data_IF_899222936136
#
_entry.id   IF_899222936136
#
_cell.length_a   1.000
_cell.length_b   1.000
_cell.length_c   1.000
_cell.angle_alpha   90.00
_cell.angle_beta   90.00
_cell.angle_gamma   90.00
#
_symmetry.space_group_name_H-M   'P 1'
#
loop_
_entity.id
_entity.type
_entity.pdbx_description
1 polymer ?
#
# COMPACT_ATOMS: atom_id res chain seq x y z
N UNK A 1 85.93 -72.79 55.78
CA UNK A 1 85.75 -71.89 55.19
C UNK A 1 84.83 -71.73 53.77
N UNK A 2 84.01 -70.85 53.86
CA UNK A 2 82.80 -69.98 52.72
C UNK A 2 82.68 -70.40 51.37
N UNK A 3 81.79 -70.98 50.52
CA UNK A 3 80.64 -70.46 50.34
C UNK A 3 80.87 -69.59 48.77
N UNK A 4 80.05 -70.14 47.67
CA UNK A 4 79.27 -69.57 47.03
C UNK A 4 79.35 -70.49 45.97
N UNK A 5 78.46 -70.44 44.73
CA UNK A 5 77.27 -70.72 43.70
C UNK A 5 77.33 -69.40 42.37
N UNK A 6 77.47 -69.96 41.35
CA UNK A 6 76.56 -69.38 40.21
C UNK A 6 77.03 -69.98 38.84
N UNK A 7 76.22 -70.25 37.63
CA UNK A 7 74.72 -69.66 37.27
C UNK A 7 74.99 -69.22 35.78
N UNK A 8 74.67 -70.69 35.20
CA UNK A 8 73.98 -70.56 33.67
C UNK A 8 74.07 -68.72 33.39
N UNK A 9 74.15 -68.47 31.17
CA UNK A 9 73.26 -68.13 30.76
C UNK A 9 73.17 -68.34 29.17
N UNK A 10 72.97 -68.92 28.01
CA UNK A 10 72.54 -69.22 26.81
C UNK A 10 72.39 -67.72 25.79
N UNK A 11 73.21 -67.76 24.85
CA UNK A 11 72.83 -66.76 24.31
C UNK A 11 71.77 -66.95 22.64
N UNK A 12 70.16 -66.80 22.84
CA UNK A 12 69.85 -67.37 21.32
C UNK A 12 69.99 -66.08 21.03
N UNK A 13 69.56 -65.27 19.85
CA UNK A 13 69.84 -64.36 18.51
C UNK A 13 67.84 -64.57 18.27
N UNK A 14 67.62 -63.50 18.37
CA UNK A 14 65.84 -63.53 17.88
C UNK A 14 65.88 -62.43 16.26
N UNK A 15 65.13 -62.54 15.90
CA UNK A 15 64.82 -62.42 14.20
C UNK A 15 63.72 -61.44 14.31
N UNK A 16 64.35 -59.73 14.15
CA UNK A 16 62.66 -59.39 14.86
C UNK A 16 61.89 -59.45 13.27
N UNK A 17 60.64 -59.75 13.31
CA UNK A 17 59.58 -59.39 12.39
C UNK A 17 59.47 -58.17 12.36
N UNK A 18 59.64 -56.82 11.41
CA UNK A 18 58.98 -55.52 11.40
C UNK A 18 57.60 -56.05 10.62
N UNK A 19 56.45 -55.92 11.62
CA UNK A 19 55.28 -55.63 11.24
C UNK A 19 55.32 -53.83 10.62
N UNK A 20 54.97 -54.05 9.46
CA UNK A 20 54.60 -52.93 9.24
C UNK A 20 53.04 -52.54 9.27
N UNK A 21 52.76 -51.43 10.76
CA UNK A 21 51.83 -51.40 11.03
C UNK A 21 51.20 -50.13 10.34
N UNK A 22 50.28 -49.90 8.90
CA UNK A 22 49.56 -48.95 8.75
C UNK A 22 48.77 -48.54 9.80
N UNK A 23 49.02 -47.46 10.70
CA UNK A 23 48.05 -46.69 11.58
C UNK A 23 47.21 -46.35 10.54
N UNK A 24 45.76 -46.88 10.66
CA UNK A 24 44.43 -46.60 10.53
C UNK A 24 43.97 -45.66 10.73
N UNK A 25 43.85 -44.51 10.05
CA UNK A 25 43.39 -42.92 10.76
C UNK A 25 42.01 -43.31 11.16
N UNK A 26 41.62 -42.92 12.37
CA UNK A 26 40.28 -43.24 12.63
C UNK A 26 39.13 -42.37 12.09
N UNK A 27 38.39 -43.32 11.42
CA UNK A 27 36.97 -43.01 10.61
C UNK A 27 36.46 -42.00 11.63
N UNK A 28 36.69 -40.35 11.05
CA UNK A 28 35.74 -39.34 12.28
C UNK A 28 34.49 -39.29 11.23
N UNK A 29 33.40 -39.83 11.88
CA UNK A 29 32.37 -40.27 11.75
C UNK A 29 31.07 -39.19 11.97
N UNK A 30 30.97 -38.35 11.15
CA UNK A 30 30.48 -37.06 11.30
C UNK A 30 29.03 -37.05 11.69
N UNK A 31 28.58 -36.74 13.01
CA UNK A 31 27.53 -35.94 13.63
C UNK A 31 26.69 -34.97 13.83
N UNK A 32 27.07 -34.06 13.34
CA UNK A 32 26.96 -32.74 13.93
C UNK A 32 26.12 -32.31 12.36
N UNK A 33 25.02 -32.08 12.71
CA UNK A 33 23.94 -31.51 11.47
C UNK A 33 24.31 -29.67 10.69
N UNK A 34 24.37 -30.02 9.74
CA UNK A 34 24.55 -28.40 8.82
C UNK A 34 23.66 -27.37 9.60
N UNK A 35 24.51 -26.05 9.70
CA UNK A 35 23.64 -24.69 9.95
C UNK A 35 22.96 -24.02 8.43
N UNK A 36 21.86 -23.82 8.89
CA UNK A 36 21.33 -23.00 7.61
C UNK A 36 20.55 -21.92 8.43
N UNK A 37 21.03 -21.21 7.60
CA UNK A 37 20.49 -19.18 8.24
C UNK A 37 19.80 -18.89 6.82
N UNK A 38 18.38 -17.87 7.24
CA UNK A 38 18.02 -17.05 6.29
C UNK A 38 17.87 -15.75 6.77
N UNK A 39 18.57 -14.94 6.16
CA UNK A 39 18.87 -13.47 6.29
C UNK A 39 17.12 -13.01 6.63
N UNK A 40 16.99 -12.01 7.55
CA UNK A 40 15.53 -11.46 7.74
C UNK A 40 14.87 -10.95 7.08
N UNK A 41 15.80 -10.08 6.13
CA UNK A 41 15.39 -9.41 4.67
C UNK A 41 14.58 -10.54 3.86
N UNK A 42 14.57 -11.96 4.08
CA UNK A 42 13.98 -12.94 2.98
C UNK A 42 12.88 -13.76 3.47
N UNK A 43 12.67 -13.54 4.51
CA UNK A 43 11.34 -14.06 5.32
C UNK A 43 9.80 -13.37 4.63
N UNK A 44 9.75 -12.76 4.16
CA UNK A 44 8.54 -12.29 3.49
C UNK A 44 8.79 -12.39 1.83
N UNK A 45 8.21 -12.90 0.52
CA UNK A 45 8.29 -12.99 -0.48
C UNK A 45 6.89 -12.40 -1.13
N UNK A 46 6.75 -11.41 -1.55
CA UNK A 46 5.05 -10.88 -2.40
C UNK A 46 5.26 -11.78 -3.82
N UNK A 47 4.27 -12.18 -4.20
CA UNK A 47 4.04 -12.54 -5.91
C UNK A 47 2.88 -12.01 -6.39
N UNK A 48 2.46 -11.50 -7.64
CA UNK A 48 1.23 -11.66 -8.15
C UNK A 48 0.87 -13.01 -8.40
N UNK A 49 -0.83 -13.55 -8.30
CA UNK A 49 -1.54 -14.36 -9.16
C UNK A 49 -0.81 -14.49 -9.90
N UNK A 50 -0.40 -16.42 -10.44
CA UNK A 50 -0.37 -16.60 -11.97
C UNK A 50 1.00 -15.86 -12.42
N UNK A 51 2.08 -14.94 -11.53
CA UNK A 51 2.95 -14.69 -11.75
C UNK A 51 4.33 -15.64 -12.62
N UNK A 52 4.42 -14.99 -14.15
CA UNK A 52 5.62 -15.85 -14.90
C UNK A 52 7.02 -15.32 -14.15
N UNK A 53 7.45 -16.24 -13.32
CA UNK A 53 8.73 -16.07 -12.18
C UNK A 53 9.90 -17.14 -11.65
N UNK A 54 10.74 -16.82 -12.11
CA UNK A 54 11.84 -18.56 -11.72
C UNK A 54 11.41 -18.57 -10.04
N UNK A 55 10.84 -19.42 -9.19
CA UNK A 55 10.18 -19.27 -7.92
C UNK A 55 11.59 -19.91 -7.18
N UNK A 56 12.09 -20.65 -7.59
CA UNK A 56 13.21 -21.27 -6.85
C UNK A 56 14.40 -20.28 -6.68
N UNK A 57 14.51 -19.90 -7.84
CA UNK A 57 15.52 -18.74 -7.45
C UNK A 57 15.34 -17.58 -6.69
N UNK A 58 13.90 -17.21 -6.41
CA UNK A 58 13.24 -16.32 -5.60
C UNK A 58 13.42 -16.73 -4.33
N UNK A 59 13.55 -18.08 -4.00
CA UNK A 59 13.01 -18.79 -2.67
C UNK A 59 14.45 -18.83 -2.16
N UNK A 60 15.54 -18.62 -3.02
CA UNK A 60 16.39 -19.00 -2.55
C UNK A 60 17.50 -17.90 -2.06
N UNK A 61 17.15 -16.96 -2.25
CA UNK A 61 17.55 -15.67 -2.13
C UNK A 61 18.14 -15.24 -0.45
N UNK A 62 19.22 -15.24 -0.33
CA UNK A 62 19.53 -14.55 1.48
C UNK A 62 19.65 -16.12 2.26
N UNK A 63 19.38 -17.71 1.87
CA UNK A 63 19.38 -18.59 2.53
C UNK A 63 20.51 -19.03 2.10
N UNK A 64 21.68 -19.45 3.01
CA UNK A 64 22.70 -20.28 3.22
C UNK A 64 22.92 -21.53 4.24
N UNK A 65 23.90 -22.81 3.66
CA UNK A 65 24.24 -23.79 4.69
C UNK A 65 25.27 -23.99 4.47
N UNK A 66 25.97 -24.03 6.09
CA UNK A 66 27.64 -24.25 6.01
C UNK A 66 27.51 -25.58 7.22
N UNK A 67 28.22 -26.53 6.65
CA UNK A 67 28.60 -27.68 7.83
C UNK A 67 30.02 -27.62 8.80
N UNK A 68 30.49 -28.43 9.34
CA UNK A 68 31.76 -28.41 9.90
C UNK A 68 32.53 -29.08 8.91
N UNK A 69 32.13 -30.16 8.74
CA UNK A 69 33.04 -30.95 8.04
C UNK A 69 33.04 -30.54 6.23
N UNK A 70 31.69 -30.88 5.49
CA UNK A 70 31.50 -30.33 4.41
C UNK A 70 31.56 -29.20 3.61
N UNK A 71 31.79 -28.01 4.63
CA UNK A 71 31.98 -26.18 4.44
C UNK A 71 30.74 -26.06 4.10
N UNK A 72 30.88 -25.15 2.89
CA UNK A 72 29.82 -23.91 2.55
C UNK A 72 28.82 -25.42 1.50
N UNK A 73 27.55 -25.35 1.69
CA UNK A 73 26.71 -26.55 1.18
C UNK A 73 25.25 -25.75 0.72
N UNK A 74 25.48 -24.52 0.55
CA UNK A 74 24.12 -23.69 -0.02
C UNK A 74 23.45 -24.13 -0.93
N UNK A 75 24.47 -24.31 -1.85
CA UNK A 75 23.53 -25.13 -3.09
C UNK A 75 23.33 -26.60 -3.16
N UNK A 76 22.82 -27.34 -1.95
CA UNK A 76 22.46 -28.17 -1.33
C UNK A 76 21.32 -28.03 -0.75
N UNK A 77 20.57 -26.66 -0.40
CA UNK A 77 19.53 -26.65 0.18
C UNK A 77 18.47 -27.15 -0.59
N UNK A 78 17.31 -28.02 -0.01
CA UNK A 78 16.25 -28.34 -0.02
C UNK A 78 14.83 -27.26 0.50
N UNK A 79 14.22 -27.31 -0.93
CA UNK A 79 13.00 -26.52 -0.66
C UNK A 79 11.46 -27.13 -1.00
N UNK A 80 11.13 -27.20 0.14
CA UNK A 80 9.83 -27.95 0.32
C UNK A 80 8.58 -26.45 0.20
N UNK A 81 7.90 -26.44 -0.76
CA UNK A 81 7.22 -25.35 -1.63
C UNK A 81 5.49 -26.25 -1.60
N UNK A 82 6.11 -27.66 -1.34
CA UNK A 82 4.71 -28.29 -1.56
C UNK A 82 3.22 -27.93 -1.21
N UNK A 83 2.76 -26.59 -0.06
CA UNK A 83 1.44 -25.76 0.02
C UNK A 83 1.57 -24.57 -1.07
N UNK A 84 2.89 -24.20 -1.69
CA UNK A 84 2.84 -23.10 -2.31
C UNK A 84 1.72 -23.36 -3.72
N UNK A 85 0.85 -22.53 -3.77
CA UNK A 85 -0.29 -21.91 -4.84
C UNK A 85 -0.30 -20.72 -5.52
N UNK A 86 0.41 -20.85 -6.75
CA UNK A 86 0.33 -19.27 -7.25
C UNK A 86 -1.00 -18.57 -7.98
N UNK A 87 -1.39 -20.05 -8.17
CA UNK A 87 -2.83 -19.71 -8.62
C UNK A 87 -4.18 -19.19 -8.02
N UNK A 88 -3.35 -19.46 -6.38
CA UNK A 88 -4.42 -18.58 -5.36
C UNK A 88 -3.91 -17.48 -4.52
N UNK A 89 -4.39 -16.59 -4.22
CA UNK A 89 -4.28 -15.85 -3.38
C UNK A 89 -4.30 -16.41 -1.98
N UNK A 90 -3.40 -16.26 -0.63
CA UNK A 90 -3.05 -16.49 0.64
C UNK A 90 -1.77 -16.43 0.83
N UNK A 91 -1.24 -16.84 1.87
CA UNK A 91 0.11 -16.46 2.45
C UNK A 91 0.37 -18.05 2.94
N UNK A 92 1.16 -18.29 2.34
CA UNK A 92 2.15 -19.40 2.16
C UNK A 92 3.02 -19.90 2.73
N UNK A 93 3.26 -20.78 3.60
CA UNK A 93 4.86 -21.44 4.23
C UNK A 93 5.59 -22.30 3.03
N UNK A 94 6.72 -21.67 3.22
CA UNK A 94 8.04 -22.65 1.99
C UNK A 94 8.99 -23.03 3.17
N UNK A 95 9.45 -23.77 3.77
CA UNK A 95 10.37 -24.78 4.47
C UNK A 95 11.70 -24.82 3.76
N UNK A 96 13.03 -24.93 4.75
CA UNK A 96 13.98 -24.70 3.91
C UNK A 96 14.87 -26.01 4.79
N UNK A 97 15.67 -26.85 4.36
CA UNK A 97 16.54 -28.00 5.29
C UNK A 97 17.98 -28.45 4.11
N UNK A 98 18.45 -28.41 4.89
CA UNK A 98 19.70 -29.31 4.27
C UNK A 98 20.43 -30.55 5.13
N UNK A 99 21.11 -31.24 4.15
CA UNK A 99 21.31 -32.54 4.55
C UNK A 99 23.08 -32.39 4.16
N UNK A 100 23.93 -32.89 5.06
CA UNK A 100 24.89 -32.76 4.80
C UNK A 100 25.55 -34.40 4.46
N UNK A 101 26.74 -34.93 3.85
CA UNK A 101 27.17 -36.05 2.95
C UNK A 101 26.70 -37.06 4.09
N UNK A 102 26.92 -36.93 5.22
CA UNK A 102 26.71 -37.75 6.84
C UNK A 102 25.06 -38.17 6.95
N UNK A 103 24.71 -37.28 6.24
CA UNK A 103 22.83 -37.55 6.11
C UNK A 103 22.42 -36.91 7.75
N UNK A 104 23.35 -36.00 8.07
CA UNK A 104 22.06 -35.43 9.35
C UNK A 104 22.03 -34.41 8.53
N UNK A 105 20.77 -33.88 9.06
CA UNK A 105 19.71 -32.41 8.91
C UNK A 105 20.07 -31.21 9.56
N UNK A 106 20.00 -30.43 8.90
CA UNK A 106 20.01 -28.93 9.49
C UNK A 106 18.50 -28.80 10.24
N UNK A 107 18.04 -28.14 10.93
CA UNK A 107 16.87 -27.32 11.22
C UNK A 107 15.99 -26.97 10.21
N UNK A 108 14.78 -26.70 9.86
CA UNK A 108 14.15 -26.06 9.38
C UNK A 108 13.51 -24.98 9.35
N UNK A 109 14.11 -23.78 8.37
CA UNK A 109 13.74 -22.61 8.78
C UNK A 109 12.49 -22.44 7.29
N UNK A 110 12.08 -21.20 7.76
CA UNK A 110 10.65 -21.14 6.99
C UNK A 110 10.73 -19.26 6.32
N UNK A 111 10.32 -19.21 5.36
CA UNK A 111 9.83 -18.50 4.21
C UNK A 111 8.36 -18.14 4.31
N UNK A 112 7.82 -16.98 4.01
CA UNK A 112 6.80 -16.70 3.95
C UNK A 112 6.22 -16.31 2.67
N UNK A 113 5.51 -16.71 1.49
CA UNK A 113 4.92 -16.00 0.32
C UNK A 113 3.65 -15.85 0.33
N UNK A 114 3.40 -14.46 -0.02
CA UNK A 114 2.19 -13.51 0.13
C UNK A 114 1.46 -13.53 -1.33
N UNK A 115 1.10 -14.58 -1.77
CA UNK A 115 0.18 -14.12 -3.36
C UNK A 115 -1.36 -13.44 -3.23
N UNK A 116 -1.01 -12.69 -4.07
CA UNK A 116 -2.21 -11.62 -4.63
C UNK A 116 -2.82 -11.29 -5.44
N UNK A 117 -3.81 -11.23 -5.66
CA UNK A 117 -4.38 -10.81 -6.99
C UNK A 117 -3.95 -9.63 -7.83
N UNK A 118 -4.12 -10.07 -9.11
CA UNK A 118 -4.09 -8.72 -10.06
C UNK A 118 -5.27 -8.27 -10.64
N UNK A 119 -5.53 -7.16 -10.84
CA UNK A 119 -6.69 -6.63 -11.21
C UNK A 119 -6.62 -5.30 -12.22
N UNK A 120 -7.19 -5.39 -13.84
CA UNK A 120 -7.07 -3.96 -14.16
C UNK A 120 -8.36 -3.55 -13.57
N UNK A 121 -7.80 -2.29 -14.40
CA UNK A 121 -9.15 -1.18 -14.62
C UNK A 121 -10.45 -1.50 -15.07
N UNK A 122 -11.49 -1.20 -14.21
CA UNK A 122 -12.96 -2.09 -14.45
C UNK A 122 -13.49 -1.08 -15.62
N UNK A 123 -13.66 -1.74 -16.88
CA UNK A 123 -14.59 -0.97 -17.70
C UNK A 123 -15.78 -0.71 -17.12
N UNK A 124 -16.07 0.39 -17.48
CA UNK A 124 -17.35 1.09 -17.12
C UNK A 124 -18.64 -0.03 -17.65
N UNK A 125 -19.51 -0.12 -15.86
CA UNK A 125 -20.69 -0.75 -16.51
C UNK A 125 -21.64 0.18 -17.34
N UNK A 126 -22.67 -0.67 -17.69
CA UNK A 126 -24.24 -0.05 -17.86
C UNK A 126 -24.49 1.18 -16.86
N UNK A 127 -24.80 2.47 -17.20
CA UNK A 127 -25.44 3.29 -16.75
C UNK A 127 -27.07 3.04 -16.42
N UNK A 128 -27.82 2.76 -14.99
CA UNK A 128 -28.68 2.52 -14.74
C UNK A 128 -29.77 4.13 -14.40
N UNK A 129 -31.01 4.54 -15.44
CA UNK A 129 -30.89 5.73 -14.54
C UNK A 129 -33.12 5.52 -14.70
N UNK A 130 -33.26 4.44 -14.47
CA UNK A 130 -34.47 3.87 -13.87
C UNK A 130 -35.26 4.09 -12.02
N UNK A 131 -36.14 4.45 -11.76
CA UNK A 131 -35.90 3.93 -10.43
C UNK A 131 -35.47 2.82 -9.69
N UNK A 132 -35.03 2.47 -8.64
CA UNK A 132 -34.39 1.36 -8.27
C UNK A 132 -35.73 0.56 -7.15
N UNK A 133 -35.72 -0.20 -7.08
CA UNK A 133 -36.57 -1.19 -6.16
C UNK A 133 -36.21 -1.07 -5.16
N UNK A 134 -36.81 -0.93 -3.60
CA UNK A 134 -36.40 -0.96 -2.25
C UNK A 134 -34.67 0.11 -2.06
N UNK A 135 -34.93 1.10 -3.38
CA UNK A 135 -34.04 2.10 -3.39
C UNK A 135 -33.92 2.63 -1.41
N UNK A 136 -33.12 3.01 -1.01
CA UNK A 136 -32.88 3.73 0.15
C UNK A 136 -33.48 5.46 0.09
N UNK A 137 -33.85 6.01 1.00
CA UNK A 137 -34.05 7.31 0.67
C UNK A 137 -33.18 8.20 0.93
N UNK A 138 -33.03 9.26 0.13
CA UNK A 138 -32.08 10.61 0.86
C UNK A 138 -31.49 10.20 2.26
N UNK A 139 -30.38 10.88 2.03
CA UNK A 139 -29.56 10.14 3.47
C UNK A 139 -29.94 11.49 4.46
N UNK A 140 -29.90 12.01 5.60
CA UNK A 140 -30.13 12.75 6.52
C UNK A 140 -29.09 13.97 6.65
N UNK A 141 -29.45 15.13 6.54
CA UNK A 141 -27.90 16.16 7.08
C UNK A 141 -26.85 15.34 7.82
N UNK A 142 -25.74 15.65 7.35
CA UNK A 142 -24.34 14.88 8.23
C UNK A 142 -24.09 16.15 9.17
N UNK A 143 -23.27 15.07 10.01
CA UNK A 143 -22.33 15.82 11.30
C UNK A 143 -21.46 16.68 10.35
N UNK A 144 -21.17 17.77 11.00
CA UNK A 144 -19.64 18.18 10.78
C UNK A 144 -18.59 16.91 11.42
N UNK A 145 -17.41 17.31 11.04
CA UNK A 145 -16.49 16.79 11.84
C UNK A 145 -15.22 17.94 11.98
N UNK A 146 -14.89 18.15 13.10
CA UNK A 146 -13.56 19.28 12.85
C UNK A 146 -12.33 18.62 12.11
N UNK A 147 -11.26 19.56 12.28
CA UNK A 147 -10.02 19.50 11.75
C UNK A 147 -9.62 19.41 10.32
N UNK A 148 -10.60 19.99 9.37
CA UNK A 148 -9.78 19.92 8.53
C UNK A 148 -11.13 21.22 7.51
N UNK A 149 -11.05 21.63 5.90
CA UNK A 149 -11.83 22.08 5.38
C UNK A 149 -12.23 21.38 4.72
N UNK A 150 -13.35 20.75 4.18
CA UNK A 150 -13.94 19.79 2.84
C UNK A 150 -15.47 19.96 2.68
N UNK A 151 -15.74 19.77 1.44
CA UNK A 151 -16.58 19.50 0.57
C UNK A 151 -17.07 18.02 0.56
N UNK A 152 -18.09 17.61 1.40
CA UNK A 152 -18.45 16.17 0.92
C UNK A 152 -19.71 16.18 0.63
N UNK A 153 -19.93 14.50 0.00
CA UNK A 153 -21.42 13.76 -0.73
C UNK A 153 -20.71 12.82 -0.65
N UNK A 154 -22.25 12.16 0.39
CA UNK A 154 -22.75 10.86 0.85
C UNK A 154 -23.70 10.21 0.84
N UNK A 155 -23.52 8.83 0.46
CA UNK A 155 -24.95 8.85 -0.41
C UNK A 155 -25.99 7.88 0.53
N UNK A 156 -27.15 7.25 0.76
CA UNK A 156 -28.19 6.96 1.17
C UNK A 156 -27.34 5.21 1.38
N UNK A 157 -27.60 4.95 2.59
CA UNK A 157 -27.56 4.02 3.36
C UNK A 157 -27.86 2.73 2.59
N UNK A 158 -27.42 1.53 1.21
CA UNK A 158 -27.84 1.13 0.38
C UNK A 158 -27.23 -0.10 0.29
N UNK A 159 -27.75 -1.09 -0.92
CA UNK A 159 -26.56 -2.05 -0.86
C UNK A 159 -26.04 -1.67 -2.29
N UNK A 160 -25.35 -0.93 -2.34
CA UNK A 160 -23.61 -0.41 -3.21
C UNK A 160 -22.49 -1.00 -2.94
N UNK A 161 -22.00 -1.33 -3.92
CA UNK A 161 -20.61 -1.96 -4.11
C UNK A 161 -19.58 -1.12 -4.39
N UNK A 162 -19.68 0.21 -4.89
CA UNK A 162 -18.72 1.05 -5.31
C UNK A 162 -19.20 2.28 -5.84
N UNK A 163 -18.03 2.69 -5.63
CA UNK A 163 -18.23 4.28 -6.46
C UNK A 163 -17.36 4.37 -7.24
N UNK A 164 -17.98 5.25 -8.40
CA UNK A 164 -16.39 5.86 -9.24
C UNK A 164 -16.81 7.18 -9.30
N UNK A 165 -15.75 8.10 -9.91
CA UNK A 165 -16.11 9.50 -10.65
C UNK A 165 -14.82 9.99 -11.59
N UNK A 166 -15.41 10.51 -12.55
CA UNK A 166 -14.71 10.87 -13.58
C UNK A 166 -14.34 12.55 -13.02
N UNK A 167 -12.94 12.72 -12.76
CA UNK A 167 -12.77 14.65 -12.20
C UNK A 167 -11.07 14.77 -12.84
N UNK A 168 -11.54 16.30 -12.95
CA UNK A 168 -10.03 17.06 -13.50
C UNK A 168 -9.80 17.52 -12.39
N UNK A 169 -8.37 17.26 -11.99
CA UNK A 169 -7.62 17.41 -10.59
C UNK A 169 -7.89 19.35 -10.53
N UNK A 170 -7.80 19.71 -9.47
CA UNK A 170 -7.53 21.35 -9.70
C UNK A 170 -6.32 21.63 -9.53
N UNK A 171 -6.15 23.21 -9.83
CA UNK A 171 -4.72 23.78 -9.58
C UNK A 171 -5.43 24.15 -8.14
N UNK A 172 -3.68 24.46 -7.02
CA UNK A 172 -3.47 24.46 -5.29
C UNK A 172 -2.91 26.00 -5.82
N UNK A 173 -3.43 26.46 -4.56
CA UNK A 173 -2.58 27.57 -3.50
C UNK A 173 -2.55 27.14 -2.68
N UNK A 174 -1.19 27.00 -1.60
CA UNK A 174 -0.77 26.41 -0.60
C UNK A 174 -0.20 27.48 -0.12
N UNK A 175 -0.54 27.90 1.34
CA UNK A 175 -0.08 29.04 2.14
C UNK A 175 0.54 28.82 3.16
N UNK A 176 0.23 27.87 4.47
CA UNK A 176 0.09 27.33 5.00
C UNK A 176 1.74 26.09 5.59
N UNK A 177 2.67 26.82 6.31
CA UNK A 177 4.29 26.04 6.15
C UNK A 177 4.47 26.08 7.63
N UNK A 178 5.08 24.98 7.87
CA UNK A 178 6.39 24.66 9.07
C UNK A 178 7.61 25.28 8.66
N UNK A 179 7.39 27.02 8.93
CA UNK A 179 8.75 27.13 8.77
C UNK A 179 8.15 28.66 7.92
N UNK A 180 9.13 28.91 7.30
CA UNK A 180 9.43 30.29 6.18
C UNK A 180 9.00 30.56 4.86
N UNK A 181 7.97 30.48 4.42
CA UNK A 181 7.12 30.19 3.41
C UNK A 181 8.07 31.13 2.15
N UNK A 182 8.41 30.39 1.00
CA UNK A 182 8.76 31.39 0.01
C UNK A 182 7.50 31.94 -1.02
N UNK A 183 6.81 33.14 -0.85
CA UNK A 183 6.30 33.96 -1.45
C UNK A 183 6.42 33.44 -2.75
N UNK A 184 7.50 33.21 -3.60
CA UNK A 184 7.54 33.87 -5.08
C UNK A 184 6.98 32.28 -5.82
N UNK A 185 7.72 30.95 -4.75
CA UNK A 185 7.50 29.84 -5.26
C UNK A 185 5.93 29.78 -5.12
N UNK A 186 5.26 29.24 -6.25
CA UNK A 186 3.83 28.53 -6.11
C UNK A 186 3.85 27.35 -4.98
N UNK A 187 4.37 26.62 -4.67
CA UNK A 187 4.92 25.51 -3.23
C UNK A 187 6.69 25.88 -3.15
N UNK A 188 6.49 25.27 -1.79
CA UNK A 188 7.96 25.32 -1.46
C UNK A 188 8.42 23.87 -0.88
N UNK A 189 8.90 23.44 -1.82
CA UNK A 189 9.73 22.05 -1.51
C UNK A 189 10.56 21.72 -0.37
N UNK A 190 10.99 22.88 0.51
CA UNK A 190 12.27 23.11 1.19
C UNK A 190 11.32 22.69 2.59
N UNK A 191 10.11 23.44 2.51
CA UNK A 191 9.06 23.73 4.24
C UNK A 191 8.04 22.79 3.74
N UNK A 192 7.53 21.99 5.05
CA UNK A 192 6.45 20.92 5.34
C UNK A 192 4.59 21.93 5.27
N UNK A 193 4.57 21.00 4.25
CA UNK A 193 3.00 22.22 3.97
C UNK A 193 2.41 21.44 5.25
N UNK A 194 1.44 22.26 5.90
CA UNK A 194 0.63 22.07 6.84
C UNK A 194 -0.91 21.78 6.73
N UNK A 195 -0.89 22.24 5.36
CA UNK A 195 -2.36 22.36 4.73
C UNK A 195 -2.56 20.79 3.28
N UNK A 196 -3.24 20.01 3.63
CA UNK A 196 -2.63 19.28 2.55
C UNK A 196 -4.10 18.76 1.60
N UNK A 197 -4.21 19.30 0.64
CA UNK A 197 -5.41 19.20 -0.60
C UNK A 197 -5.87 17.67 -0.59
N UNK A 198 -6.58 17.02 -0.37
CA UNK A 198 -6.66 15.84 -1.00
C UNK A 198 -8.38 15.54 -1.69
N UNK A 199 -8.87 14.83 -2.94
CA UNK A 199 -10.07 14.28 -2.84
C UNK A 199 -9.43 12.58 -3.45
N UNK A 200 -10.73 12.30 -2.53
CA UNK A 200 -10.64 11.13 -1.75
C UNK A 200 -11.97 10.61 -2.07
N UNK A 201 -12.63 9.11 -2.38
CA UNK A 201 -13.78 8.36 -1.60
C UNK A 201 -13.61 7.69 -0.85
N UNK A 202 -14.64 6.74 -0.32
CA UNK A 202 -14.20 5.75 0.51
C UNK A 202 -16.19 5.08 0.69
N UNK A 203 -16.13 4.86 2.02
CA UNK A 203 -16.81 4.56 2.63
C UNK A 203 -17.56 3.97 3.64
N UNK A 204 -18.37 3.92 4.53
CA UNK A 204 -18.53 2.90 5.77
C UNK A 204 -19.28 1.86 5.32
N UNK A 205 -19.58 0.72 5.79
CA UNK A 205 -20.19 -0.40 5.80
C UNK A 205 -20.31 -1.38 7.63
N UNK A 206 -19.22 -1.82 7.80
CA UNK A 206 -19.28 -2.52 9.45
C UNK A 206 -17.94 -1.83 9.67
N UNK A 207 -17.09 -0.96 8.84
CA UNK A 207 -15.76 -0.23 9.05
C UNK A 207 -15.42 0.80 8.01
N UNK A 208 -15.05 1.70 8.29
CA UNK A 208 -14.59 2.82 7.45
C UNK A 208 -13.79 3.12 6.69
N UNK A 209 -13.42 3.66 5.33
CA UNK A 209 -12.35 3.87 4.54
C UNK A 209 -12.29 4.76 3.94
N UNK A 210 -11.36 5.41 3.52
CA UNK A 210 -10.94 7.01 2.92
C UNK A 210 -9.71 7.25 1.99
N UNK A 211 -10.11 7.03 0.71
CA UNK A 211 -9.30 6.12 -0.42
C UNK A 211 -9.42 6.85 -1.89
N UNK A 212 -7.86 7.04 -2.35
CA UNK A 212 -7.83 8.65 -3.64
C UNK A 212 -7.18 8.60 -3.61
N UNK A 213 -6.68 10.38 -3.74
CA UNK A 213 -5.37 11.54 -3.99
C UNK A 213 -5.47 11.92 -2.82
N UNK A 214 -3.98 12.47 -2.58
CA UNK A 214 -3.80 13.01 -1.35
C UNK A 214 -2.62 13.95 -2.27
N UNK A 215 -2.71 15.26 -2.17
CA UNK A 215 -1.29 16.13 -2.02
C UNK A 215 -0.11 15.53 -1.01
N UNK A 216 0.52 14.64 -1.51
CA UNK A 216 2.20 14.28 -0.96
C UNK A 216 3.33 14.63 -1.29
N UNK A 217 4.55 14.53 -0.66
CA UNK A 217 5.49 14.50 -1.29
C UNK A 217 6.13 13.92 -2.47
N UNK A 218 6.53 14.49 -3.02
CA UNK A 218 7.18 13.83 -4.50
C UNK A 218 8.78 13.85 -4.66
N UNK A 219 9.71 13.29 -5.47
CA UNK A 219 10.96 13.04 -5.91
C UNK A 219 10.97 14.64 -7.10
N UNK A 220 11.60 15.64 -6.37
CA UNK A 220 12.33 16.68 -7.28
C UNK A 220 13.60 16.44 -7.77
N UNK A 221 13.97 17.17 -8.73
CA UNK A 221 15.66 17.86 -9.17
C UNK A 221 15.97 18.70 -8.54
N UNK A 222 16.95 18.83 -7.49
CA UNK A 222 17.55 20.30 -7.06
C UNK A 222 18.89 19.90 -7.63
N UNK A 223 19.33 21.12 -7.83
CA UNK A 223 20.52 20.70 -8.85
C UNK A 223 21.32 19.90 -9.72
N UNK A 224 20.25 18.65 -10.28
CA UNK A 224 20.56 17.78 -10.88
C UNK A 224 20.53 16.28 -10.33
N UNK A 225 20.35 16.67 -8.76
CA UNK A 225 20.27 15.31 -8.01
C UNK A 225 18.58 15.04 -7.63
N UNK A 226 18.26 14.00 -7.46
CA UNK A 226 17.09 13.73 -6.92
C UNK A 226 16.62 13.69 -5.38
N UNK A 227 15.73 14.35 -4.80
CA UNK A 227 15.51 14.24 -3.29
C UNK A 227 13.78 14.52 -3.22
N UNK A 228 13.72 13.87 -2.41
CA UNK A 228 12.04 13.95 -1.90
C UNK A 228 11.59 15.21 -1.47
N UNK A 229 11.10 15.99 -1.80
CA UNK A 229 10.23 17.10 -0.92
C UNK A 229 10.05 16.81 0.31
N UNK A 230 10.37 18.05 1.07
CA UNK A 230 9.87 18.41 2.32
C UNK A 230 8.46 18.69 2.27
N UNK A 231 8.07 19.26 1.26
CA UNK A 231 6.41 19.97 1.53
C UNK A 231 5.59 18.54 0.45
N UNK A 232 4.22 18.90 0.29
CA UNK A 232 3.69 17.75 -0.52
C UNK A 232 3.71 18.81 -1.90
N UNK A 233 3.13 18.31 -2.81
CA UNK A 233 4.15 18.27 -4.83
C UNK A 233 3.28 17.51 -5.39
N UNK A 234 2.70 16.76 -5.48
CA UNK A 234 1.75 16.04 -6.10
C UNK A 234 0.79 15.33 -5.74
N UNK A 235 -0.50 15.37 -6.21
CA UNK A 235 -1.60 13.68 -5.94
C UNK A 235 -1.22 12.50 -5.89
N UNK A 236 -1.15 11.88 -4.75
CA UNK A 236 -0.70 10.71 -4.79
C UNK A 236 -1.17 9.96 -4.22
N UNK A 237 -1.74 8.69 -4.60
CA UNK A 237 -3.03 7.30 -4.59
C UNK A 237 -2.21 7.32 -3.00
N UNK A 238 -3.47 6.77 -2.50
CA UNK A 238 -3.55 6.39 -1.11
C UNK A 238 -4.77 6.09 -0.73
N UNK A 239 -4.58 5.01 0.14
CA UNK A 239 -5.98 4.00 0.65
C UNK A 239 -5.42 3.86 2.87
N UNK A 240 -6.78 4.12 2.89
CA UNK A 240 -6.88 4.19 4.28
C UNK A 240 -7.92 3.55 4.91
N UNK A 241 -8.19 2.56 6.00
CA UNK A 241 -8.89 1.51 6.52
C UNK A 241 -8.94 1.07 7.75
N UNK A 242 -9.72 0.96 8.33
CA UNK A 242 -9.83 0.64 9.73
C UNK A 242 -10.14 -1.44 10.07
N UNK A 243 -9.31 -2.06 10.33
CA UNK A 243 -9.62 -3.23 11.02
C UNK A 243 -8.30 -3.64 11.94
N UNK A 244 -9.25 -5.02 12.30
CA UNK A 244 -8.56 -5.18 13.64
C UNK A 244 -7.80 -6.63 13.45
N UNK A 245 -8.17 -7.32 12.30
CA UNK A 245 -7.70 -8.62 11.56
C UNK A 245 -7.41 -8.35 10.71
N UNK A 246 -6.46 -9.22 9.98
CA UNK A 246 -5.24 -9.21 8.47
C UNK A 246 -4.60 -7.90 8.31
N UNK A 247 -4.21 -7.25 9.24
CA UNK A 247 -3.20 -6.44 9.31
C UNK A 247 -2.04 -5.97 8.31
N UNK A 248 -1.90 -5.38 7.30
CA UNK A 248 -0.97 -5.44 6.40
C UNK A 248 0.04 -4.83 6.43
N UNK A 249 0.57 -4.13 7.84
CA UNK A 249 1.63 -3.52 8.10
C UNK A 249 3.09 -3.89 7.35
N UNK A 250 3.58 -2.68 7.06
CA UNK A 250 5.34 -2.83 6.98
C UNK A 250 5.69 -1.53 5.86
N UNK A 251 7.10 -1.57 5.14
CA UNK A 251 7.53 -0.74 4.73
C UNK A 251 7.33 -0.94 3.21
N UNK A 252 8.09 0.04 2.64
CA UNK A 252 8.07 -0.30 1.25
C UNK A 252 9.61 -1.66 1.12
N UNK A 253 9.38 -2.82 0.36
CA UNK A 253 10.29 -3.86 0.00
C UNK A 253 9.68 -3.82 -1.22
N UNK A 254 11.07 -3.38 -2.19
CA UNK A 254 11.09 -3.32 -3.47
C UNK A 254 11.95 -4.66 -4.05
N UNK A 255 12.92 -5.17 -3.49
CA UNK A 255 13.70 -5.97 -3.48
C UNK A 255 12.46 -7.73 -3.82
N UNK A 256 10.99 -7.23 -2.79
CA UNK A 256 10.45 -8.33 -2.87
C UNK A 256 8.96 -8.18 -3.13
N UNK A 257 9.24 -7.16 -3.73
CA UNK A 257 7.83 -6.59 -4.76
C UNK A 257 6.81 -5.97 -4.13
N UNK A 258 7.00 -5.50 -2.79
CA UNK A 258 6.27 -4.88 -2.11
C UNK A 258 6.37 -3.09 -2.60
N UNK A 259 5.58 -2.72 -2.93
CA UNK A 259 5.60 -0.74 -3.56
C UNK A 259 4.90 -0.35 -2.91
N UNK A 260 3.95 -0.62 -1.77
CA UNK A 260 3.62 0.45 -0.97
C UNK A 260 4.05 0.35 0.62
N UNK A 261 3.70 1.43 1.47
CA UNK A 261 4.07 1.07 2.78
C UNK A 261 2.34 1.04 3.62
N UNK A 262 2.24 0.66 4.55
CA UNK A 262 1.01 0.42 5.49
C UNK A 262 1.37 0.60 6.80
N UNK A 263 1.03 1.92 7.18
CA UNK A 263 1.15 2.41 8.79
C UNK A 263 0.19 2.49 9.68
N UNK A 264 0.11 1.64 11.27
CA UNK A 264 -0.93 1.97 11.90
C UNK A 264 -0.96 2.35 12.60
N UNK A 265 -2.34 3.55 12.93
CA UNK A 265 -1.71 4.30 13.40
C UNK A 265 -3.29 4.64 14.63
N UNK A 266 -3.35 5.44 15.45
CA UNK A 266 -4.21 5.58 16.66
C UNK A 266 -3.96 4.58 17.96
N UNK A 267 -4.73 4.87 18.83
CA UNK A 267 -4.34 3.87 19.95
C UNK A 267 -4.54 2.56 19.94
N UNK A 268 -5.67 2.24 19.59
CA UNK A 268 -5.76 0.70 19.02
C UNK A 268 -5.22 0.04 17.91
N UNK A 269 -4.51 0.55 16.62
CA UNK A 269 -3.53 0.39 15.92
C UNK A 269 -4.76 -0.43 14.87
N UNK A 270 -5.77 0.62 14.63
CA UNK A 270 -6.60 -0.08 13.74
C UNK A 270 -6.62 0.57 12.55
N UNK A 271 -6.06 1.80 12.61
CA UNK A 271 -6.62 2.68 11.58
C UNK A 271 -5.34 2.58 10.43
N UNK A 272 -5.09 1.71 9.79
CA UNK A 272 -4.37 1.49 8.44
C UNK A 272 -4.10 2.23 7.52
N UNK A 273 -2.72 3.12 6.88
CA UNK A 273 -2.65 4.32 6.31
C UNK A 273 -1.86 3.66 5.45
N UNK A 274 -2.77 3.71 4.14
CA UNK A 274 -1.85 3.08 2.83
C UNK A 274 -1.27 4.04 1.99
N UNK A 275 -0.06 4.00 1.65
CA UNK A 275 1.13 4.70 0.60
C UNK A 275 1.73 4.30 -0.68
N UNK A 276 1.27 4.10 -1.47
CA UNK A 276 2.46 3.83 -2.78
C UNK A 276 4.10 4.39 -3.21
N UNK A 277 5.07 3.96 -3.11
CA UNK A 277 6.26 4.23 -3.41
C UNK A 277 6.19 5.16 -4.32
N UNK A 278 7.33 6.14 -3.52
CA UNK A 278 7.30 7.74 -4.29
C UNK A 278 8.45 7.78 -5.25
N UNK A 279 9.05 6.24 -5.74
CA UNK A 279 9.72 6.28 -6.87
C UNK A 279 9.07 6.52 -8.23
N UNK A 280 7.81 5.69 -7.97
CA UNK A 280 7.16 5.31 -9.22
C UNK A 280 6.17 6.73 -9.59
N UNK A 281 6.84 7.88 -10.17
CA UNK A 281 6.50 9.10 -10.85
C UNK A 281 5.60 9.13 -11.78
N UNK A 282 4.99 7.68 -12.23
CA UNK A 282 3.61 7.85 -13.28
C UNK A 282 2.59 7.44 -12.58
N UNK A 283 2.97 7.50 -11.71
CA UNK A 283 1.27 7.67 -10.53
C UNK A 283 1.71 8.86 -9.18
N UNK A 284 2.09 9.96 -10.08
CA UNK A 284 2.09 11.47 -9.67
C UNK A 284 1.17 12.30 -10.79
N UNK A 285 -0.22 12.52 -10.07
CA UNK A 285 -1.17 13.05 -10.40
C UNK A 285 -0.81 14.26 -10.52
N UNK A 286 -1.83 15.50 -11.48
CA UNK A 286 -1.17 16.65 -11.42
C UNK A 286 -2.28 17.51 -11.65
N UNK A 287 -2.62 18.64 -11.40
CA UNK A 287 -3.81 19.71 -12.05
C UNK A 287 -3.89 19.62 -13.30
N UNK A 288 -5.20 19.72 -13.88
CA UNK A 288 -5.50 19.06 -15.24
C UNK A 288 -5.82 17.93 -15.51
N UNK A 289 -4.89 16.76 -14.97
CA UNK A 289 -5.29 15.43 -15.32
C UNK A 289 -6.03 15.31 -15.15
N UNK A 290 -7.05 14.46 -16.05
CA UNK A 290 -8.86 13.70 -16.19
C UNK A 290 -8.41 12.22 -16.11
N UNK A 291 -9.26 11.80 -14.53
CA UNK A 291 -9.28 11.01 -13.94
C UNK A 291 -9.94 10.30 -13.31
N UNK A 292 -10.64 9.03 -14.29
CA UNK A 292 -11.41 7.93 -13.68
C UNK A 292 -10.95 7.39 -12.39
N UNK A 293 -11.76 7.77 -11.05
CA UNK A 293 -11.59 7.32 -10.30
C UNK A 293 -12.76 6.24 -9.43
N UNK A 294 -12.01 4.73 -9.23
CA UNK A 294 -12.88 3.79 -9.12
C UNK A 294 -12.49 2.92 -7.78
N UNK A 295 -13.45 2.92 -6.86
CA UNK A 295 -13.42 2.88 -5.25
C UNK A 295 -14.41 1.42 -5.47
N UNK A 296 -13.92 -0.22 -5.17
CA UNK A 296 -15.16 -0.94 -5.64
C UNK A 296 -14.51 -1.89 -4.78
N UNK A 297 -15.91 -3.37 -4.47
CA UNK A 297 -15.54 -4.32 -3.49
C UNK A 297 -15.22 -5.70 -5.06
N UNK A 298 -14.20 -5.55 -4.99
CA UNK A 298 -13.83 -7.21 -5.97
C UNK A 298 -14.60 -8.39 -4.94
N UNK A 299 -14.54 -8.15 -3.66
CA UNK A 299 -14.92 -9.38 -2.92
C UNK A 299 -15.31 -9.28 -1.52
N UNK A 300 -16.09 -9.75 -0.61
CA UNK A 300 -16.63 -9.50 0.47
C UNK A 300 -15.61 -9.25 1.65
N UNK A 301 -16.09 -8.05 2.04
CA UNK A 301 -14.77 -7.66 3.57
C UNK A 301 -13.77 -7.14 2.65
N UNK A 302 -14.00 -6.84 1.27
CA UNK A 302 -12.39 -5.97 0.44
C UNK A 302 -12.92 -4.89 -0.35
N UNK A 303 -12.02 -3.83 -0.21
CA UNK A 303 -12.40 -2.66 -1.58
C UNK A 303 -11.05 -2.73 -2.32
N UNK A 304 -10.79 -2.11 -3.30
CA UNK A 304 -9.95 -1.84 -4.29
C UNK A 304 -9.58 -0.12 -4.86
N UNK A 305 -8.78 0.77 -4.77
CA UNK A 305 -8.68 1.58 -5.45
C UNK A 305 -8.16 1.08 -7.07
N UNK A 306 -8.65 2.11 -7.90
CA UNK A 306 -8.71 1.87 -9.49
C UNK A 306 -8.54 3.36 -9.89
N UNK A 307 -7.26 4.01 -10.62
CA UNK A 307 -7.88 5.08 -11.54
C UNK A 307 -7.39 4.82 -12.60
N UNK A 308 -8.37 5.58 -13.79
CA UNK A 308 -7.94 5.38 -14.98
C UNK A 308 -7.20 6.59 -15.41
N UNK A 309 -6.83 6.35 -16.07
CA UNK A 309 -6.18 8.35 -16.66
C UNK A 309 -6.74 8.32 -18.00
N UNK A 310 -7.89 9.18 -18.14
CA UNK A 310 -8.27 9.27 -19.32
C UNK A 310 -7.59 10.28 -20.28
N UNK A 311 -7.57 11.73 -19.53
CA UNK A 311 -6.40 12.17 -20.29
C UNK A 311 -5.37 13.18 -19.20
N UNK A 312 -4.50 13.01 -20.36
CA UNK A 312 -2.56 13.53 -19.21
C UNK A 312 -3.32 15.28 -19.57
N UNK A 313 -2.39 16.23 -18.58
CA UNK A 313 -2.75 17.14 -18.07
C UNK A 313 -1.88 18.30 -19.27
N UNK A 314 -3.00 19.37 -20.14
CA UNK A 314 -2.64 20.40 -20.75
C UNK A 314 -2.04 21.37 -20.15
N UNK A 315 -2.17 21.73 -18.95
CA UNK A 315 -1.86 22.96 -18.37
C UNK A 315 0.03 22.83 -18.65
N UNK A 316 0.28 23.94 -18.80
CA UNK A 316 1.72 24.42 -19.37
C UNK A 316 2.41 23.93 -17.77
N UNK A 317 1.99 24.62 -16.29
CA UNK A 317 2.47 23.71 -15.42
C UNK A 317 2.66 22.83 -15.21
N UNK A 318 1.82 21.99 -15.46
CA UNK A 318 2.03 20.88 -15.17
C UNK A 318 2.79 19.79 -16.23
N UNK A 319 2.99 20.59 -17.65
CA UNK A 319 3.86 19.53 -18.37
C UNK A 319 5.21 20.24 -17.95
N UNK A 320 5.44 21.55 -17.68
CA UNK A 320 6.89 22.18 -17.00
C UNK A 320 7.37 21.37 -16.19
N UNK A 321 6.77 21.22 -14.74
CA UNK A 321 6.67 20.43 -13.70
C UNK A 321 7.41 18.85 -13.87
N UNK A 322 6.47 18.05 -14.96
CA UNK A 322 6.97 16.71 -15.72
C UNK A 322 8.69 16.86 -16.05
N UNK A 323 8.26 17.77 -17.19
CA UNK A 323 9.68 17.94 -18.02
C UNK A 323 10.88 18.42 -17.10
N UNK A 324 10.63 19.42 -15.97
CA UNK A 324 12.21 19.80 -15.26
C UNK A 324 12.58 18.57 -14.31
N UNK A 325 11.65 17.70 -13.88
CA UNK A 325 11.76 16.78 -12.81
C UNK A 325 12.00 15.29 -13.27
N UNK A 326 12.03 15.12 -14.74
CA UNK A 326 12.27 14.34 -15.71
C UNK A 326 11.31 12.84 -14.76
N UNK A 327 10.03 13.06 -14.92
CA UNK A 327 9.06 12.69 -14.67
C UNK A 327 7.69 11.54 -15.92
N UNK A 328 7.77 10.47 -15.35
CA UNK A 328 7.35 9.65 -16.72
C UNK A 328 5.97 10.86 -16.74
N UNK A 329 5.38 9.77 -17.62
CA UNK A 329 3.85 10.62 -18.23
C UNK A 329 2.77 9.82 -17.13
N UNK A 330 1.54 10.23 -16.77
CA UNK A 330 0.94 9.80 -15.90
C UNK A 330 0.04 8.65 -16.25
N UNK A 331 -0.17 6.94 -15.65
CA UNK A 331 -0.12 5.84 -15.97
C UNK A 331 -1.70 5.62 -15.39
N UNK A 332 -2.07 4.72 -15.51
CA UNK A 332 -3.78 4.57 -14.72
C UNK A 332 -2.83 3.29 -13.33
N UNK A 333 -3.16 3.43 -12.16
CA UNK A 333 -2.87 3.07 -10.79
C UNK A 333 -4.11 2.07 -10.50
N UNK A 334 -3.46 0.86 -10.04
CA UNK A 334 -4.33 -0.29 -9.35
C UNK A 334 -3.68 -0.51 -7.99
N UNK A 335 -4.59 -0.21 -6.75
CA UNK A 335 -4.24 -0.92 -5.80
C UNK A 335 -3.86 -2.36 -5.26
N UNK A 336 -3.36 -2.46 -4.28
CA UNK A 336 -3.64 -3.96 -3.93
C UNK A 336 -4.74 -3.77 -3.22
N UNK A 337 -5.67 -5.10 -2.81
CA UNK A 337 -7.23 -5.08 -2.46
C UNK A 337 -6.56 -5.38 -0.79
N UNK A 338 -7.41 -4.03 -0.41
CA UNK A 338 -7.46 -3.80 0.93
C UNK A 338 -8.66 -4.38 1.93
N UNK A 339 -8.32 -4.37 3.01
CA UNK A 339 -9.44 -4.85 4.02
C UNK A 339 -10.80 -3.55 4.05
N UNK A 340 -12.06 -3.97 4.02
CA UNK A 340 -13.13 -2.98 4.48
C UNK A 340 -14.05 -3.84 4.61
N UNK A 341 -14.36 -4.09 5.88
CA UNK A 341 -15.09 -4.86 7.20
C UNK A 341 -16.32 -4.59 6.40
N UNK A 342 -17.06 -5.48 5.93
CA UNK A 342 -19.24 -5.50 5.35
C UNK A 342 -19.06 -4.96 4.11
N UNK A 343 -17.89 -4.40 3.48
CA UNK A 343 -18.58 -3.88 2.00
C UNK A 343 -18.47 -5.09 0.92
N UNK A 344 -19.10 -5.19 -0.04
CA UNK A 344 -19.11 -6.02 -1.07
C UNK A 344 -20.08 -7.33 -0.51
N UNK A 345 -20.73 -7.61 1.08
CA UNK A 345 -21.35 -8.23 1.61
C UNK A 345 -22.81 -8.41 1.48
N UNK A 346 -23.61 -8.62 1.91
CA UNK A 346 -25.06 -8.31 2.47
C UNK A 346 -25.75 -7.18 3.29
N UNK A 347 -25.02 -6.51 3.87
CA UNK A 347 -25.07 -5.30 4.51
C UNK A 347 -25.20 -4.59 3.66
N UNK A 348 -25.23 -3.22 4.12
CA UNK A 348 -25.96 -1.65 3.26
C UNK A 348 -24.37 -1.42 3.67
N UNK A 349 -23.91 -0.42 2.76
CA UNK A 349 -22.94 0.64 2.88
C UNK A 349 -23.34 2.23 2.46
N UNK A 350 -22.53 3.24 3.18
CA UNK A 350 -22.37 4.31 2.30
C UNK A 350 -21.11 4.21 1.76
N UNK A 351 -21.61 4.97 0.65
CA UNK A 351 -19.89 6.10 -0.24
C UNK A 351 -20.20 7.60 -0.34
N UNK A 352 -18.59 7.60 0.14
CA UNK A 352 -18.55 9.26 0.13
C UNK A 352 -17.99 9.14 -0.68
N UNK A 353 -17.81 10.96 -1.62
CA UNK A 353 -16.74 11.73 -2.10
C UNK A 353 -16.50 12.82 -1.66
N UNK A 354 -15.34 13.20 -0.91
CA UNK A 354 -14.72 14.59 -0.36
C UNK A 354 -13.65 14.99 -1.86
N UNK A 355 -13.85 16.38 -1.48
CA UNK A 355 -12.92 17.50 -1.91
C UNK A 355 -12.43 18.44 -0.18
N UNK A 356 -10.90 17.96 0.12
CA UNK A 356 -11.02 18.61 1.63
C UNK A 356 -9.07 19.17 0.90
N UNK A 357 -9.18 19.82 2.24
CA UNK A 357 -7.90 20.85 2.92
C UNK A 357 -7.66 19.56 4.53
N UNK A 358 -6.86 18.88 3.78
CA UNK A 358 -6.64 18.36 5.50
C UNK A 358 -5.51 19.26 5.85
N UNK A 359 -5.81 19.01 7.47
CA UNK A 359 -4.83 20.03 8.11
C UNK A 359 -3.92 19.31 9.45
N UNK A 360 -2.74 19.25 8.65
CA UNK A 360 -1.35 18.61 10.01
C UNK A 360 -1.83 18.57 11.72
N UNK A 361 -2.10 17.23 12.00
CA UNK A 361 -2.30 16.83 13.26
C UNK A 361 -3.31 17.57 14.27
N UNK A 362 -3.99 18.37 13.11
CA UNK A 362 -5.94 19.07 13.98
C UNK A 362 -7.12 18.16 13.59
N UNK A 363 -6.60 16.67 12.64
CA UNK A 363 -7.99 15.58 13.18
C UNK A 363 -8.94 15.75 14.17
N UNK A 364 -10.34 16.01 14.26
CA UNK A 364 -11.26 16.08 15.42
C UNK A 364 -11.47 17.72 16.17
N UNK A 365 -10.34 18.49 15.96
CA UNK A 365 -9.89 19.47 16.39
C UNK A 365 -11.00 20.67 15.29
N UNK A 366 -10.98 22.40 16.08
CA UNK A 366 -11.36 23.38 14.95
C UNK A 366 -10.29 23.54 13.80
N UNK A 367 -10.99 23.35 12.84
CA UNK A 367 -10.24 23.82 11.73
C UNK A 367 -9.71 24.98 11.43
N UNK A 368 -8.27 25.00 11.41
CA UNK A 368 -7.42 26.15 11.61
C UNK A 368 -7.98 26.85 10.40
N UNK A 369 -8.16 28.41 10.49
CA UNK A 369 -8.14 29.62 9.51
C UNK A 369 -6.95 29.21 8.45
N UNK A 370 -6.81 29.44 6.82
CA UNK A 370 -5.77 29.45 6.19
C UNK A 370 -6.31 30.26 5.22
N UNK A 371 -5.40 30.84 4.10
CA UNK A 371 -5.69 31.51 3.12
C UNK A 371 -5.30 30.37 1.33
N UNK A 372 -4.82 28.80 2.06
CA UNK A 372 -4.99 27.98 0.82
C UNK A 372 -5.76 27.92 -0.04
N UNK A 373 -5.81 27.70 -1.07
CA UNK A 373 -7.14 27.49 -2.08
C UNK A 373 -6.96 26.18 -2.91
N UNK A 374 -8.09 25.76 -3.25
CA UNK A 374 -8.55 24.28 -4.11
C UNK A 374 -8.89 24.92 -5.10
N UNK A 375 -8.38 25.32 -6.24
CA UNK A 375 -9.30 25.65 -7.49
C UNK A 375 -10.78 24.73 -7.72
N UNK A 376 -11.04 24.82 -8.52
CA UNK A 376 -11.87 24.18 -9.23
C UNK A 376 -11.97 22.83 -9.54
N UNK A 377 -11.82 22.02 -8.76
CA UNK A 377 -12.14 20.59 -9.02
C UNK A 377 -13.23 19.90 -9.68
N UNK A 378 -13.26 19.10 -11.20
CA UNK A 378 -14.30 19.42 -12.20
C UNK A 378 -14.54 17.95 -11.63
N UNK A 379 -15.94 17.57 -11.49
CA UNK A 379 -16.42 16.29 -11.26
C UNK A 379 -16.66 15.86 -12.65
N UNK A 380 -16.68 15.50 -13.52
CA UNK A 380 -18.03 15.67 -14.90
C UNK A 380 -18.86 14.41 -14.53
N UNK A 381 -18.78 13.34 -14.02
CA UNK A 381 -19.47 12.18 -13.13
C UNK A 381 -19.32 11.77 -12.11
N UNK A 382 -20.29 11.39 -11.29
CA UNK A 382 -20.17 10.33 -10.68
C UNK A 382 -20.94 9.30 -10.20
N UNK A 383 -20.58 8.34 -9.87
CA UNK A 383 -21.47 6.93 -10.21
C UNK A 383 -21.64 6.01 -9.08
N UNK A 384 -22.36 5.72 -7.95
CA UNK A 384 -22.45 4.82 -7.53
C UNK A 384 -22.58 3.41 -8.53
N UNK A 385 -21.79 2.32 -8.14
CA UNK A 385 -22.15 0.92 -8.12
C UNK A 385 -23.71 0.15 -7.00
N UNK A 386 -24.34 -0.32 -7.97
CA UNK A 386 -25.25 -1.54 -7.26
C UNK A 386 -25.79 -2.73 -8.44
N UNK A 387 -25.74 -3.53 -8.15
CA UNK A 387 -26.59 -4.82 -8.62
C UNK A 387 -28.03 -4.38 -8.80
N UNK A 388 -28.67 -4.69 -9.68
CA UNK A 388 -29.68 -4.64 -10.02
C UNK A 388 -30.20 -6.02 -11.26
N UNK A 389 -31.17 -6.59 -10.71
CA UNK A 389 -31.77 -8.20 -11.39
C UNK A 389 -30.05 -8.99 -11.07
N UNK A 390 -29.28 -8.88 -10.60
CA UNK A 390 -28.16 -9.89 -10.38
C UNK A 390 -26.87 -9.32 -11.30
N UNK A 391 -27.48 -7.69 -12.33
CA UNK A 391 -26.44 -7.22 -12.94
C UNK A 391 -25.87 -5.67 -12.30
N UNK A 392 -24.45 -5.74 -12.51
CA UNK A 392 -23.85 -4.74 -11.72
C UNK A 392 -24.34 -3.37 -13.16
N UNK A 393 -23.77 -2.68 -12.55
CA UNK A 393 -24.75 -1.20 -12.90
C UNK A 393 -24.54 0.40 -12.44
N UNK A 394 -24.17 1.46 -13.23
CA UNK A 394 -23.46 2.91 -12.44
C UNK A 394 -25.19 3.46 -12.48
N UNK A 395 -25.50 3.81 -11.24
CA UNK A 395 -26.56 4.65 -10.79
C UNK A 395 -25.86 6.45 -10.45
N UNK A 396 -26.21 7.29 -11.09
CA UNK A 396 -25.86 8.67 -10.81
C UNK A 396 -26.35 9.10 -9.59
N UNK A 397 -25.21 9.54 -9.05
CA UNK A 397 -25.31 9.99 -7.44
C UNK A 397 -25.55 11.16 -7.44
N UNK A 398 -26.66 11.20 -7.64
CA UNK A 398 -27.63 12.54 -7.64
C UNK A 398 -28.21 12.81 -6.19
N UNK A 399 -29.14 14.72 -6.44
CA UNK A 399 -29.43 14.67 -4.92
C UNK A 399 -30.75 14.12 -4.57
N UNK A 400 -31.14 13.07 -4.85
CA UNK A 400 -31.82 11.93 -4.88
C UNK A 400 -31.75 11.00 -3.76
N UNK A 401 -30.80 10.89 -3.91
CA UNK A 401 -29.70 9.66 -2.80
C UNK A 401 -28.48 10.44 -2.71
N UNK A 402 -28.27 11.44 -1.93
CA UNK A 402 -27.05 12.49 -1.29
C UNK A 402 -27.36 13.36 -0.61
N UNK A 403 -26.27 13.60 0.50
CA UNK A 403 -26.82 14.41 1.32
C UNK A 403 -25.47 15.22 1.13
N UNK A 404 -24.95 16.45 1.44
CA UNK A 404 -23.72 17.34 1.18
C UNK A 404 -23.49 18.41 2.24
N UNK A 405 -22.42 18.46 2.38
CA UNK A 405 -22.10 19.43 3.51
C UNK A 405 -20.95 20.44 3.23
N UNK A 406 -20.58 21.32 3.52
CA UNK A 406 -19.44 22.07 2.90
C UNK A 406 -19.22 22.74 4.49
N UNK A 407 -17.66 21.97 4.72
CA UNK A 407 -17.54 22.46 6.54
C UNK A 407 -16.18 22.96 6.96
N UNK A 408 -15.91 23.98 7.65
CA UNK A 408 -16.56 24.03 8.89
C UNK A 408 -17.83 25.19 8.59
N UNK A 409 -17.42 26.18 7.71
CA UNK A 409 -18.62 26.99 6.76
C UNK A 409 -18.55 26.76 5.46
N UNK A 410 -19.74 26.71 5.03
CA UNK A 410 -20.28 26.98 3.57
C UNK A 410 -19.59 27.51 2.99
N UNK A 411 -20.12 28.83 2.99
CA UNK A 411 -19.27 30.01 2.30
C UNK A 411 -18.27 29.80 2.22
N UNK A 412 -17.01 28.61 2.39
CA UNK A 412 -15.56 28.78 2.14
C UNK A 412 -15.50 27.76 0.79
N UNK A 413 -16.95 27.64 -0.08
CA UNK A 413 -16.85 26.68 -0.96
C UNK A 413 -17.76 27.39 -2.13
N UNK A 414 -17.60 27.13 -3.65
CA UNK A 414 -18.12 27.40 -4.41
C UNK A 414 -18.51 25.80 -5.78
N UNK A 415 -19.48 25.87 -5.09
CA UNK A 415 -19.81 24.44 -5.93
C UNK A 415 -21.08 24.52 -6.83
N UNK A 416 -21.55 23.92 -8.16
CA UNK A 416 -22.58 23.95 -9.17
C UNK A 416 -23.55 22.87 -8.01
N UNK A 417 -24.99 22.46 -8.64
CA UNK A 417 -25.59 21.79 -8.27
C UNK A 417 -25.32 20.00 -8.47
N UNK A 418 -25.84 19.16 -8.22
CA UNK A 418 -25.04 18.09 -8.62
C UNK A 418 -26.05 17.62 -9.94
N UNK A 419 -25.37 16.95 -11.02
CA UNK A 419 -26.04 16.83 -12.27
C UNK A 419 -27.24 15.73 -11.84
N UNK A 420 -28.07 15.78 -12.50
CA UNK A 420 -29.14 14.36 -12.18
C UNK A 420 -28.89 13.25 -12.88
N UNK A 421 -28.07 13.37 -14.70
CA UNK A 421 -28.00 12.37 -15.22
C UNK A 421 -26.20 11.72 -15.05
N UNK A 422 -25.32 12.78 -14.57
CA UNK A 422 -24.35 12.33 -14.37
C UNK A 422 -23.62 12.13 -13.21
N UNK A 423 -24.04 12.77 -12.44
CA UNK A 423 -23.93 12.89 -10.95
C UNK A 423 -22.66 14.01 -10.43
N UNK A 424 -22.45 14.42 -11.14
CA UNK A 424 -21.18 15.63 -11.60
C UNK A 424 -21.49 16.78 -11.29
N UNK A 425 -20.48 17.19 -10.42
CA UNK A 425 -19.86 18.61 -9.60
C UNK A 425 -18.95 19.26 -10.09
N UNK A 426 -18.69 20.86 -10.08
CA UNK A 426 -17.58 21.33 -9.53
C UNK A 426 -17.50 21.93 -8.21
N UNK A 427 -16.49 22.03 -7.58
CA UNK A 427 -16.11 22.35 -6.71
C UNK A 427 -14.88 23.19 -6.30
N UNK A 428 -15.06 24.15 -5.69
CA UNK A 428 -14.04 24.76 -4.98
C UNK A 428 -13.80 25.44 -3.60
N UNK A 429 -12.59 25.13 -2.83
CA UNK A 429 -12.55 25.71 -1.80
C UNK A 429 -11.67 26.80 -1.46
N UNK A 430 -12.08 27.83 -0.60
CA UNK A 430 -11.70 29.12 -0.43
C UNK A 430 -11.78 29.81 0.97
N UNK A 431 -10.98 29.22 2.05
CA UNK A 431 -11.05 29.13 3.35
C UNK A 431 -10.93 30.69 3.75
N UNK A 432 -10.52 31.22 3.34
CA UNK A 432 -10.26 32.83 3.53
C UNK A 432 -11.68 34.01 3.38
N UNK A 433 -12.47 32.94 2.59
CA UNK A 433 -14.11 33.90 2.43
C UNK A 433 -15.15 33.63 3.80
N UNK A 434 -14.49 32.35 4.82
CA UNK A 434 -15.39 32.57 5.41
C UNK A 434 -16.04 33.24 6.20
N UNK A 435 -17.11 33.24 6.75
CA UNK A 435 -18.02 34.31 7.48
C UNK A 435 -17.37 34.27 8.92
N UNK A 436 -17.20 32.28 9.37
CA UNK A 436 -17.23 32.53 10.60
C UNK A 436 -15.65 32.03 10.71
N UNK A 437 -14.73 32.84 11.42
CA UNK A 437 -13.17 32.42 11.31
C UNK A 437 -13.74 31.49 12.72
N UNK A 438 -12.90 30.20 12.37
CA UNK A 438 -12.81 29.66 13.55
C UNK A 438 -11.83 29.94 14.79
N UNK A 439 -12.56 30.13 15.95
CA UNK A 439 -12.10 30.73 16.95
C UNK A 439 -10.47 30.21 17.46
N UNK A 440 -9.23 31.41 17.22
CA UNK A 440 -7.96 31.08 17.39
C UNK A 440 -8.08 30.74 18.73
N UNK A 441 -7.74 29.29 19.50
CA UNK A 441 -7.62 29.03 20.81
C UNK A 441 -5.93 29.21 20.89
#
# INVERSE_FOLDING_TARGET
MKKILLGLIVFILGIGLAACDKEVEPIVEDKIAPIIRIQSDYLIIYLEKNQDVNIDELLIQGVTAIDNIDGDITGNIQIDKSELDLTKTGTYTVKFYVFDKARNQSTILTKQVIVRDTYEVITPFPIWSNPIENEAAKPADQKVFGGAWYYKVTSAEDYWVGIEGTVILPELKIRRYEGAFDSSLNIDPNFRNLDNPSIYMGGHAATESDVGLSFKPAQVLVNGNERVTNGSFAFRPFWRYITTVEKDEGTYDLAKGRRYSVSATGSSKTNMIANWYFGDTQYYYLPGDKLRIIIYSPSVNYLQLQIEVIEKSKLESSIKIRKDNNWKDPESFVSPVFRSGGHGGTIKATYKRVNAIDQVANEGKTAIHTETEVKTAIWESVYLHRKINGKLYRVPFNENRASTIGAPDQTAYTFTAINPITGGQSVSIHPETAITRPKEN
#
